data_IF_876844238560
#
_entry.id   IF_876844238560
#
_cell.length_a   1.000
_cell.length_b   1.000
_cell.length_c   1.000
_cell.angle_alpha   90.00
_cell.angle_beta   90.00
_cell.angle_gamma   90.00
#
_symmetry.space_group_name_H-M   'P 1'
#
loop_
_entity.id
_entity.type
_entity.pdbx_description
1 polymer ?
#
# COMPACT_ATOMS: atom_id res chain seq x y z
N UNK A 1 -21.77 -13.30 0.52
CA UNK A 1 -20.83 -13.89 -0.12
C UNK A 1 -20.42 -13.69 -0.94
N UNK A 2 -18.72 -13.64 -1.24
CA UNK A 2 -18.21 -13.81 -2.14
C UNK A 2 -18.10 -14.53 -3.30
N UNK A 3 -19.34 -14.21 -3.91
CA UNK A 3 -19.48 -15.50 -5.07
C UNK A 3 -18.73 -15.27 -6.39
N UNK A 4 -17.80 -14.25 -6.80
CA UNK A 4 -16.80 -13.74 -7.62
C UNK A 4 -15.96 -14.84 -7.60
N UNK A 5 -15.53 -15.61 -8.31
CA UNK A 5 -13.77 -16.12 -8.18
C UNK A 5 -12.35 -15.04 -7.92
N UNK A 6 -11.70 -16.00 -7.27
CA UNK A 6 -10.65 -14.67 -6.70
C UNK A 6 -9.90 -14.27 -8.21
N UNK A 7 -9.85 -14.64 -9.12
CA UNK A 7 -9.42 -13.96 -10.33
C UNK A 7 -10.79 -13.00 -10.65
N UNK A 8 -11.36 -12.22 -10.81
CA UNK A 8 -12.38 -11.87 -11.49
C UNK A 8 -12.64 -10.60 -10.04
N UNK A 9 -12.12 -10.81 -9.06
CA UNK A 9 -12.18 -9.79 -7.99
C UNK A 9 -10.61 -9.18 -7.72
N UNK A 10 -9.47 -9.93 -7.99
CA UNK A 10 -8.49 -9.23 -8.30
C UNK A 10 -7.75 -8.32 -9.48
N UNK A 11 -8.81 -8.64 -10.92
CA UNK A 11 -8.42 -8.04 -12.25
C UNK A 11 -8.32 -6.63 -12.08
N UNK A 12 -9.60 -6.20 -11.51
CA UNK A 12 -10.16 -4.53 -11.70
C UNK A 12 -8.73 -4.12 -10.40
N UNK A 13 -8.55 -4.57 -9.13
CA UNK A 13 -7.61 -4.44 -8.06
C UNK A 13 -6.25 -4.05 -8.82
N UNK A 14 -5.78 -5.00 -10.12
CA UNK A 14 -4.68 -5.48 -10.51
C UNK A 14 -4.31 -3.79 -11.51
N UNK A 15 -5.34 -3.72 -12.17
CA UNK A 15 -5.88 -2.68 -13.30
C UNK A 15 -5.94 -1.22 -12.46
N UNK A 16 -5.97 -1.09 -11.60
CA UNK A 16 -6.49 -0.21 -10.35
C UNK A 16 -4.73 0.37 -9.89
N UNK A 17 -4.38 -0.37 -9.43
CA UNK A 17 -3.08 -0.36 -9.00
C UNK A 17 -1.90 0.21 -10.07
N UNK A 18 -2.18 -0.57 -11.09
CA UNK A 18 -1.08 0.04 -12.46
C UNK A 18 -1.60 1.00 -12.70
N UNK A 19 -2.71 1.81 -12.63
CA UNK A 19 -3.40 2.96 -13.26
C UNK A 19 -2.93 4.26 -12.61
N UNK A 20 -3.04 3.62 -10.99
CA UNK A 20 -2.30 4.61 -10.00
C UNK A 20 -1.08 4.97 -10.35
N UNK A 21 0.01 3.81 -10.72
CA UNK A 21 1.58 4.04 -10.94
C UNK A 21 1.71 5.15 -12.06
N UNK A 22 0.88 4.91 -12.84
CA UNK A 22 0.68 5.90 -14.39
C UNK A 22 0.35 7.19 -13.93
N UNK A 23 -0.44 7.57 -13.07
CA UNK A 23 -1.04 8.49 -12.62
C UNK A 23 0.08 9.10 -12.08
N UNK A 24 1.19 8.53 -11.00
CA UNK A 24 2.07 9.16 -10.54
C UNK A 24 3.15 9.28 -11.64
N UNK A 25 3.59 8.87 -12.06
CA UNK A 25 4.48 9.26 -13.40
C UNK A 25 3.65 10.62 -14.14
N UNK A 26 2.77 10.86 -14.46
CA UNK A 26 1.87 11.63 -14.78
C UNK A 26 1.99 12.86 -14.25
N UNK A 27 1.40 13.20 -12.84
CA UNK A 27 2.07 13.91 -11.72
C UNK A 27 3.33 14.75 -11.88
N UNK A 28 3.92 13.90 -11.39
CA UNK A 28 5.75 14.06 -11.09
C UNK A 28 6.12 14.93 -12.99
N UNK A 29 5.86 13.98 -14.18
CA UNK A 29 5.96 14.96 -15.41
C UNK A 29 5.32 16.34 -15.91
N UNK A 30 3.96 16.55 -14.95
CA UNK A 30 3.02 17.92 -14.99
C UNK A 30 4.28 18.90 -14.37
N UNK A 31 4.38 18.50 -12.52
CA UNK A 31 4.85 19.22 -11.87
C UNK A 31 6.82 19.55 -12.30
N UNK A 32 7.58 18.75 -13.09
CA UNK A 32 8.75 18.90 -13.90
C UNK A 32 8.42 20.00 -15.14
N UNK A 33 7.90 19.38 -15.82
CA UNK A 33 7.94 20.34 -17.28
C UNK A 33 7.11 21.72 -17.06
N UNK A 34 5.96 21.97 -16.26
CA UNK A 34 5.29 23.18 -16.19
C UNK A 34 5.61 24.04 -15.33
N UNK A 35 6.74 23.86 -14.19
CA UNK A 35 6.95 24.65 -13.30
C UNK A 35 8.65 24.54 -12.88
N UNK A 36 9.16 23.36 -13.34
CA UNK A 36 10.65 22.92 -13.06
C UNK A 36 11.17 22.18 -12.58
N UNK A 37 12.79 22.31 -12.79
CA UNK A 37 13.47 21.33 -12.04
C UNK A 37 13.33 21.55 -10.50
N UNK A 38 13.19 22.96 -9.90
CA UNK A 38 13.52 22.77 -8.21
C UNK A 38 12.18 22.75 -7.37
N UNK A 39 11.02 22.78 -8.50
CA UNK A 39 9.51 22.36 -7.72
C UNK A 39 9.53 20.76 -7.90
N UNK A 40 10.18 20.38 -8.85
CA UNK A 40 9.92 18.68 -8.75
C UNK A 40 11.07 18.19 -7.45
N UNK A 41 12.34 18.72 -7.47
CA UNK A 41 12.61 18.50 -6.45
C UNK A 41 12.21 18.92 -5.16
N UNK A 42 11.72 20.32 -4.95
CA UNK A 42 10.69 20.14 -3.67
C UNK A 42 9.72 19.26 -3.17
N UNK A 43 8.79 18.32 -3.90
CA UNK A 43 8.17 17.46 -3.95
C UNK A 43 8.86 16.40 -3.92
N UNK A 44 9.32 16.24 -4.14
CA UNK A 44 10.35 14.69 -4.15
C UNK A 44 11.44 14.60 -2.72
N UNK A 45 12.37 15.75 -2.65
CA UNK A 45 12.28 16.21 -0.83
C UNK A 45 11.69 15.75 0.09
N UNK A 46 9.78 15.86 0.08
CA UNK A 46 9.05 15.37 0.72
C UNK A 46 8.24 13.97 0.67
N UNK A 47 8.65 13.45 -0.19
CA UNK A 47 8.08 12.26 -1.17
C UNK A 47 8.49 11.10 0.32
N UNK A 48 9.11 11.09 1.00
CA UNK A 48 9.22 10.00 2.09
C UNK A 48 7.99 10.28 3.34
N UNK A 49 8.10 11.78 4.04
CA UNK A 49 7.47 11.74 4.85
C UNK A 49 5.70 11.32 3.77
N UNK A 50 5.42 12.40 2.36
CA UNK A 50 4.17 11.99 2.00
C UNK A 50 3.80 10.41 2.43
N UNK A 51 4.93 9.20 1.52
CA UNK A 51 4.52 7.95 1.72
C UNK A 51 4.12 7.33 3.13
N UNK A 52 4.73 8.39 4.07
CA UNK A 52 4.76 7.87 5.78
C UNK A 52 3.19 8.11 6.13
N UNK A 53 2.83 8.91 5.79
CA UNK A 53 1.34 9.64 6.30
C UNK A 53 0.21 8.94 5.60
N UNK A 54 0.74 8.87 4.30
CA UNK A 54 -0.41 8.10 3.25
C UNK A 54 -0.52 6.72 3.50
N UNK A 55 0.90 5.78 4.11
CA UNK A 55 0.47 4.57 4.42
C UNK A 55 0.05 4.47 5.77
N UNK A 56 -0.28 5.16 6.63
CA UNK A 56 -0.83 5.38 7.86
C UNK A 56 -2.41 5.14 7.74
N UNK A 57 -2.47 6.22 6.63
CA UNK A 57 -4.03 6.04 6.50
C UNK A 57 -4.40 4.63 5.49
N UNK A 58 -3.64 4.40 4.36
CA UNK A 58 -3.57 3.04 3.67
C UNK A 58 -4.07 1.49 5.34
N UNK A 59 -2.88 1.81 6.20
CA UNK A 59 -3.07 0.60 6.80
C UNK A 59 -4.27 1.27 7.94
N UNK A 60 -4.75 2.20 8.43
CA UNK A 60 -5.78 2.26 9.30
C UNK A 60 -7.02 2.16 8.36
N UNK A 61 -7.15 1.97 7.03
CA UNK A 61 -8.56 1.83 6.45
C UNK A 61 -8.62 0.50 5.62
N UNK A 62 -7.10 0.01 5.97
CA UNK A 62 -7.77 -1.21 5.58
C UNK A 62 -7.90 -2.32 6.99
N UNK A 63 -7.36 -1.93 7.90
CA UNK A 63 -7.72 -2.61 9.58
C UNK A 63 -9.10 -2.84 9.71
N UNK A 64 -9.52 -1.51 9.55
CA UNK A 64 -10.98 -1.20 9.88
C UNK A 64 -11.99 -1.47 8.82
N UNK A 65 -11.64 -2.07 8.07
CA UNK A 65 -12.21 -3.02 6.83
C UNK A 65 -12.43 -4.44 6.71
N UNK A 66 -11.13 -4.86 7.28
CA UNK A 66 -11.36 -6.15 7.86
C UNK A 66 -12.69 -6.83 8.74
N UNK A 67 -12.70 -5.43 9.84
CA UNK A 67 -14.28 -6.24 10.74
C UNK A 67 -15.24 -6.02 10.17
N UNK A 68 -15.34 -4.87 8.93
CA UNK A 68 -16.66 -4.95 8.46
C UNK A 68 -16.81 -6.01 7.53
N UNK A 69 -15.54 -6.73 6.59
CA UNK A 69 -15.80 -7.83 5.64
C UNK A 69 -16.12 -9.20 6.54
N UNK A 70 -15.58 -8.73 8.12
CA UNK A 70 -15.97 -9.82 8.91
C UNK A 70 -17.64 -9.86 8.96
N UNK A 71 -18.17 -8.93 9.72
CA UNK A 71 -19.59 -9.18 10.05
C UNK A 71 -20.14 -9.09 8.87
N UNK A 72 -19.86 -8.70 7.57
CA UNK A 72 -20.66 -9.06 6.05
C UNK A 72 -20.77 -10.69 5.97
N UNK A 73 -19.65 -11.29 6.37
CA UNK A 73 -19.43 -12.47 5.80
C UNK A 73 -20.29 -13.25 7.03
N UNK A 74 -20.38 -12.81 8.45
CA UNK A 74 -21.33 -13.33 9.41
C UNK A 74 -22.87 -13.29 8.64
N UNK A 75 -23.11 -12.35 7.92
CA UNK A 75 -24.52 -12.13 7.40
C UNK A 75 -25.58 -10.93 8.66
N UNK A 76 -23.95 -10.56 9.81
CA UNK A 76 -24.61 -9.51 10.39
C UNK A 76 -24.37 -8.68 10.31
N UNK A 77 -25.84 -7.69 9.81
CA UNK A 77 -25.77 -6.61 8.81
C UNK A 77 -26.02 -5.41 9.94
N UNK A 78 -26.46 -5.43 10.55
CA UNK A 78 -26.66 -4.75 11.99
C UNK A 78 -24.89 -4.53 12.25
N UNK A 79 -24.07 -5.45 12.81
CA UNK A 79 -22.70 -5.27 13.00
C UNK A 79 -21.75 -4.57 12.01
N UNK A 80 -22.46 -4.41 10.84
CA UNK A 80 -21.42 -4.22 9.39
C UNK A 80 -22.20 -2.52 9.09
N UNK A 81 -23.29 -1.96 9.72
CA UNK A 81 -23.44 -0.37 10.14
C UNK A 81 -22.68 0.04 10.92
N UNK A 82 -22.76 -0.55 12.17
CA UNK A 82 -21.83 -0.14 13.50
C UNK A 82 -20.40 -0.53 13.10
N UNK A 83 -20.08 -1.54 12.05
CA UNK A 83 -18.44 -0.74 11.67
C UNK A 83 -18.04 0.29 10.58
N UNK A 84 -19.16 0.29 9.84
CA UNK A 84 -18.65 1.43 8.73
C UNK A 84 -18.76 2.96 9.55
N UNK A 85 -19.87 3.19 11.02
CA UNK A 85 -19.81 4.12 11.13
C UNK A 85 -18.79 4.30 12.44
N UNK A 86 -18.25 3.35 13.02
CA UNK A 86 -17.10 3.50 14.13
C UNK A 86 -16.03 3.44 13.86
N UNK A 87 -15.63 3.00 12.22
CA UNK A 87 -14.65 3.16 11.39
C UNK A 87 -14.70 4.70 11.23
N UNK A 88 -15.59 5.27 10.56
CA UNK A 88 -16.01 6.20 10.14
C UNK A 88 -15.53 7.45 11.21
N UNK A 89 -15.83 7.14 12.47
CA UNK A 89 -16.14 8.11 13.41
C UNK A 89 -13.93 8.03 14.17
N UNK A 90 -13.38 6.51 13.68
CA UNK A 90 -12.15 6.47 14.30
C UNK A 90 -11.77 6.93 13.20
N UNK A 91 -11.25 7.11 11.88
CA UNK A 91 -10.93 7.53 10.92
C UNK A 91 -10.79 9.38 10.85
N UNK A 92 -12.03 9.84 11.53
CA UNK A 92 -12.00 11.46 10.92
C UNK A 92 -10.85 11.50 12.53
N UNK A 93 -11.41 10.74 14.19
CA UNK A 93 -10.20 10.91 14.95
C UNK A 93 -8.58 11.32 14.84
N UNK A 94 -8.53 9.90 14.07
CA UNK A 94 -7.46 9.77 13.73
C UNK A 94 -6.55 10.46 13.02
N UNK A 95 -7.35 11.42 11.98
CA UNK A 95 -6.94 12.30 10.72
C UNK A 95 -6.85 13.10 11.49
N UNK A 96 -7.57 13.62 12.02
CA UNK A 96 -7.36 15.18 12.92
C UNK A 96 -6.42 14.87 14.01
N UNK A 97 -6.03 13.79 14.34
CA UNK A 97 -4.81 13.86 15.51
C UNK A 97 -3.49 13.86 14.65
N UNK A 98 -3.16 13.07 13.17
CA UNK A 98 -2.52 13.33 12.51
C UNK A 98 -2.20 14.42 11.68
N UNK A 99 -3.14 15.37 11.00
CA UNK A 99 -3.14 16.48 10.45
C UNK A 99 -2.84 17.56 11.63
N UNK A 100 -3.06 17.45 12.95
CA UNK A 100 -2.26 18.23 13.97
C UNK A 100 -0.87 18.30 14.11
N UNK A 101 -0.59 17.03 14.50
CA UNK A 101 0.47 16.44 14.87
C UNK A 101 1.26 16.91 14.09
N UNK A 102 1.61 16.11 12.34
CA UNK A 102 2.12 16.56 11.25
C UNK A 102 1.88 18.04 11.38
N UNK A 103 1.16 18.58 11.26
CA UNK A 103 1.64 20.06 11.02
C UNK A 103 2.05 21.12 11.69
N UNK A 104 1.73 20.53 13.36
CA UNK A 104 2.82 21.12 14.25
C UNK A 104 4.34 20.84 14.21
N UNK A 105 4.40 19.61 14.14
CA UNK A 105 5.79 19.08 13.51
C UNK A 105 6.55 19.40 12.41
N UNK A 106 5.98 20.25 11.21
CA UNK A 106 6.04 20.17 9.93
C UNK A 106 7.52 21.07 9.82
N UNK A 107 7.90 22.04 10.33
CA UNK A 107 8.99 22.60 10.68
C UNK A 107 10.38 21.53 11.32
N UNK A 108 9.99 21.42 12.26
CA UNK A 108 11.45 20.21 12.57
C UNK A 108 11.33 19.21 11.73
N UNK A 109 10.38 18.27 11.21
CA UNK A 109 10.47 17.63 9.70
C UNK A 109 11.45 18.12 8.52
N UNK A 110 10.81 19.40 8.18
CA UNK A 110 11.65 19.99 7.16
C UNK A 110 13.63 20.33 7.66
N UNK A 111 13.65 20.78 8.83
CA UNK A 111 15.05 20.93 9.07
C UNK A 111 15.63 19.05 9.52
N UNK A 112 14.96 18.25 10.12
CA UNK A 112 15.50 16.48 10.13
C UNK A 112 15.94 16.58 8.47
N UNK A 113 15.24 16.76 7.58
CA UNK A 113 15.24 16.06 6.15
C UNK A 113 16.60 17.14 5.83
N UNK A 114 16.95 18.07 6.28
CA UNK A 114 18.17 18.67 5.79
C UNK A 114 17.40 19.62 4.06
N UNK A 115 16.48 19.84 4.24
CA UNK A 115 15.52 20.37 2.95
C UNK A 115 16.50 22.09 3.29
N UNK A 116 17.28 22.43 1.62
CA UNK A 116 17.93 23.80 1.10
C UNK A 116 16.98 24.68 1.43
N UNK A 117 17.38 25.94 1.37
CA UNK A 117 16.58 26.84 1.68
C UNK A 117 15.60 27.46 0.11
N UNK A 118 16.35 27.31 -0.58
CA UNK A 118 16.00 27.23 -2.28
C UNK A 118 14.25 26.62 -2.29
N UNK A 119 14.65 25.05 -1.72
CA UNK A 119 13.02 23.87 -1.51
C UNK A 119 12.36 24.03 -1.31
N UNK A 120 12.87 25.14 0.12
CA UNK A 120 11.66 25.12 1.79
C UNK A 120 10.18 25.26 1.18
N UNK A 121 10.23 26.56 0.87
CA UNK A 121 9.04 26.93 0.82
C UNK A 121 7.71 26.36 -0.15
N UNK A 122 8.52 26.08 -1.19
CA UNK A 122 7.64 24.91 -2.01
C UNK A 122 7.28 23.90 -1.09
N UNK A 123 8.62 22.74 -0.88
CA UNK A 123 8.09 22.11 0.19
C UNK A 123 7.19 21.55 1.67
N UNK A 124 7.53 22.71 1.78
CA UNK A 124 6.44 23.30 3.24
C UNK A 124 4.75 23.17 3.03
N UNK A 125 4.81 24.45 1.85
CA UNK A 125 3.63 24.35 1.21
C UNK A 125 2.68 23.32 0.59
N UNK A 126 3.96 22.68 -0.09
CA UNK A 126 3.04 21.38 -0.65
C UNK A 126 2.65 20.11 0.51
N UNK A 127 3.30 19.62 1.27
CA UNK A 127 3.26 19.09 2.19
C UNK A 127 1.96 19.52 3.23
N UNK A 128 2.17 20.70 3.59
CA UNK A 128 1.22 21.21 4.94
C UNK A 128 -0.17 21.70 3.82
N UNK A 129 -0.48 21.18 2.91
CA UNK A 129 -1.70 21.44 1.87
C UNK A 129 -2.43 19.62 2.19
N UNK A 130 -1.08 19.05 1.59
CA UNK A 130 -1.61 17.63 1.67
C UNK A 130 -1.65 17.27 3.02
N UNK A 131 -1.10 17.58 3.49
CA UNK A 131 -1.69 16.90 5.20
C UNK A 131 -3.45 17.20 6.36
N UNK A 132 -3.09 18.92 5.38
CA UNK A 132 -4.57 19.83 5.74
C UNK A 132 -5.72 18.97 5.23
N UNK A 133 -5.38 18.19 3.57
CA UNK A 133 -6.22 17.43 2.70
C UNK A 133 -6.52 16.05 3.33
N UNK A 134 -5.74 15.69 4.62
CA UNK A 134 -5.33 14.17 4.67
C UNK A 134 -7.04 13.52 5.23
N UNK A 135 -8.22 14.25 5.70
CA UNK A 135 -9.80 13.81 5.93
C UNK A 135 -9.95 13.50 4.44
N UNK A 136 -9.93 13.87 3.19
CA UNK A 136 -10.37 13.58 1.99
C UNK A 136 -9.88 12.53 1.78
N UNK A 137 -8.69 11.85 1.88
CA UNK A 137 -7.89 11.38 1.37
C UNK A 137 -7.90 9.90 2.05
N UNK A 138 -7.87 9.96 3.79
CA UNK A 138 -8.66 8.90 4.47
C UNK A 138 -10.07 8.64 4.18
N UNK A 139 -10.95 9.76 3.83
CA UNK A 139 -12.40 9.37 3.23
C UNK A 139 -12.01 8.15 2.50
N UNK A 140 -11.49 8.61 1.26
CA UNK A 140 -11.64 7.77 -0.13
C UNK A 140 -11.16 6.34 -0.15
N UNK A 141 -10.07 6.18 0.90
CA UNK A 141 -9.35 4.82 1.11
C UNK A 141 -10.24 4.34 1.73
N UNK A 142 -11.03 4.73 3.07
CA UNK A 142 -11.87 4.03 3.70
C UNK A 142 -13.21 3.81 3.05
N UNK A 143 -13.53 4.52 2.33
CA UNK A 143 -14.91 3.84 1.43
C UNK A 143 -14.35 3.12 0.24
N UNK A 144 -13.01 3.02 -0.25
CA UNK A 144 -12.59 1.83 -0.95
C UNK A 144 -12.59 0.50 -0.36
N UNK A 145 -11.75 0.82 0.85
CA UNK A 145 -11.75 -0.16 1.85
C UNK A 145 -12.80 -1.34 2.26
N UNK A 146 -14.52 -0.52 2.56
CA UNK A 146 -15.56 -0.99 2.64
C UNK A 146 -16.21 -1.52 1.26
N UNK A 147 -15.93 -0.70 0.68
CA UNK A 147 -16.85 -1.51 -1.19
C UNK A 147 -15.77 -3.03 -1.47
N UNK A 148 -14.22 -2.44 -1.10
CA UNK A 148 -13.59 -4.49 -1.39
C UNK A 148 -14.57 -5.39 -0.48
N UNK A 149 -14.25 -4.84 0.77
CA UNK A 149 -14.70 -5.85 2.28
C UNK A 149 -16.49 -6.29 2.17
N UNK A 150 -16.92 -5.49 1.33
CA UNK A 150 -18.34 -5.92 1.19
C UNK A 150 -18.64 -6.72 -0.49
N UNK A 151 -17.32 -7.03 -0.90
CA UNK A 151 -17.28 -7.51 -2.27
C UNK A 151 -17.39 -7.41 -3.75
N UNK A 152 -17.21 -5.66 -3.51
CA UNK A 152 -17.12 -5.03 -4.79
C UNK A 152 -15.77 -3.80 -5.14
N UNK A 153 -15.02 -4.97 -6.03
CA UNK A 153 -13.56 -4.44 -6.21
C UNK A 153 -13.85 -3.37 -7.30
N UNK A 154 -14.74 -3.23 -8.48
CA UNK A 154 -14.85 -2.31 -9.49
C UNK A 154 -15.63 -1.15 -9.31
N UNK A 155 -15.78 -0.94 -7.94
CA UNK A 155 -16.53 0.79 -7.93
C UNK A 155 -14.85 1.38 -7.63
N UNK A 156 -14.45 0.82 -6.47
CA UNK A 156 -12.49 1.86 -6.09
C UNK A 156 -12.40 1.74 -7.23
N UNK A 157 -12.77 1.21 -8.20
CA UNK A 157 -11.35 0.81 -10.04
C UNK A 157 -12.18 2.42 -10.20
N UNK A 158 -12.82 2.52 -11.10
CA UNK A 158 -14.20 3.16 -11.09
C UNK A 158 -13.67 4.67 -10.47
N UNK A 159 -13.97 5.10 -9.39
CA UNK A 159 -13.56 6.31 -8.36
C UNK A 159 -12.04 6.90 -8.97
N UNK A 160 -10.96 6.07 -8.57
CA UNK A 160 -9.72 5.88 -8.81
C UNK A 160 -9.43 6.49 -10.23
N UNK A 161 -9.95 6.12 -11.10
CA UNK A 161 -10.02 6.71 -12.75
C UNK A 161 -10.87 7.85 -12.56
N UNK A 162 -11.62 8.44 -11.77
CA UNK A 162 -11.95 9.44 -11.99
C UNK A 162 -11.08 10.61 -11.25
N UNK A 163 -10.93 10.33 -9.80
CA UNK A 163 -9.78 10.67 -9.34
C UNK A 163 -8.47 11.31 -9.93
N UNK A 164 -7.57 10.14 -10.79
CA UNK A 164 -6.95 10.68 -11.52
C UNK A 164 -6.80 11.41 -12.36
N UNK A 165 -7.90 11.16 -13.48
CA UNK A 165 -8.43 11.96 -14.94
C UNK A 165 -8.70 13.33 -14.06
N UNK A 166 -9.43 13.88 -13.24
CA UNK A 166 -9.74 15.01 -12.60
C UNK A 166 -8.39 16.03 -11.50
N UNK A 167 -7.53 14.82 -11.01
CA UNK A 167 -6.13 15.26 -10.00
C UNK A 167 -5.62 15.77 -11.47
N UNK A 168 -5.23 15.11 -12.58
CA UNK A 168 -4.34 15.65 -13.73
C UNK A 168 -4.90 17.50 -14.48
N UNK A 169 -6.66 16.94 -14.55
CA UNK A 169 -6.60 18.09 -15.14
C UNK A 169 -7.10 19.56 -14.46
N UNK A 170 -7.21 19.45 -13.12
CA UNK A 170 -7.18 20.50 -11.79
C UNK A 170 -5.58 21.02 -11.72
N UNK A 171 -4.03 19.78 -11.71
CA UNK A 171 -2.90 20.22 -11.62
C UNK A 171 -2.96 21.09 -12.88
N UNK A 172 -3.03 20.75 -14.38
CA UNK A 172 -3.06 21.29 -15.20
C UNK A 172 -3.36 22.93 -15.02
N UNK A 173 -4.56 23.41 -14.60
CA UNK A 173 -5.83 24.25 -14.20
C UNK A 173 -4.90 25.28 -13.46
N UNK A 174 -4.67 24.45 -12.45
CA UNK A 174 -3.99 25.74 -11.50
C UNK A 174 -2.21 25.83 -11.25
N UNK A 175 -1.88 25.03 -11.91
CA UNK A 175 -0.47 25.32 -12.60
C UNK A 175 -0.06 25.99 -13.51
N UNK A 176 -0.96 25.79 -14.73
CA UNK A 176 -0.99 26.77 -16.26
C UNK A 176 -1.19 27.88 -16.24
N UNK A 177 -2.92 27.69 -15.75
CA UNK A 177 -3.69 28.78 -15.83
C UNK A 177 -3.57 29.85 -15.04
N UNK A 178 -3.31 29.65 -13.59
CA UNK A 178 -3.47 29.94 -12.41
C UNK A 178 -2.21 30.23 -11.83
N UNK A 179 -1.46 29.66 -12.36
CA UNK A 179 -0.38 30.17 -11.93
C UNK A 179 0.60 29.81 -10.61
N UNK A 180 -0.51 28.78 -9.64
CA UNK A 180 0.33 28.71 -8.62
C UNK A 180 1.28 27.78 -8.29
N UNK A 181 1.79 27.26 -9.25
CA UNK A 181 3.13 26.41 -9.00
C UNK A 181 2.86 25.44 -8.29
N UNK A 182 3.85 24.87 -7.27
CA UNK A 182 3.77 23.86 -6.20
C UNK A 182 2.86 23.46 -5.61
N UNK A 183 1.92 24.67 -4.98
CA UNK A 183 0.62 24.65 -4.34
C UNK A 183 -0.75 24.16 -4.74
N UNK A 184 -0.25 24.13 -6.17
CA UNK A 184 -1.29 23.82 -7.04
C UNK A 184 -1.56 22.61 -7.44
N UNK A 185 -0.37 21.91 -7.35
CA UNK A 185 -0.74 20.20 -7.68
C UNK A 185 -1.22 20.08 -6.42
N UNK A 186 -0.83 19.67 -5.33
CA UNK A 186 -1.46 20.28 -3.95
C UNK A 186 -2.59 19.95 -3.80
N UNK A 187 -3.30 20.91 -3.90
CA UNK A 187 -4.77 21.76 -4.19
C UNK A 187 -5.06 20.81 -5.34
N UNK A 188 -4.90 20.09 -6.66
CA UNK A 188 -5.74 19.59 -7.19
C UNK A 188 -5.94 18.20 -6.67
N UNK A 189 -4.55 17.55 -5.71
CA UNK A 189 -4.68 16.41 -5.50
C UNK A 189 -6.03 16.34 -4.25
N UNK A 190 -5.73 17.28 -3.78
CA UNK A 190 -7.23 16.93 -2.39
C UNK A 190 -8.19 17.35 -2.76
N UNK A 191 -8.28 18.07 -3.69
CA UNK A 191 -9.86 18.58 -4.03
C UNK A 191 -10.19 16.60 -5.10
N UNK A 192 -9.52 16.31 -5.77
CA UNK A 192 -9.81 14.74 -6.49
C UNK A 192 -9.90 13.97 -5.40
N UNK A 193 -9.45 13.95 -4.66
CA UNK A 193 -9.47 12.96 -3.44
C UNK A 193 -10.81 13.30 -3.10
N UNK A 194 -11.30 14.88 -2.37
CA UNK A 194 -12.13 14.91 -1.45
C UNK A 194 -13.92 14.39 -3.11
N UNK A 195 -13.49 14.88 -4.04
CA UNK A 195 -14.58 14.60 -4.93
C UNK A 195 -14.78 13.08 -5.15
N UNK A 196 -13.78 11.90 -5.23
CA UNK A 196 -13.55 11.07 -5.37
C UNK A 196 -14.45 10.17 -4.00
N UNK A 197 -14.12 10.60 -3.14
CA UNK A 197 -14.97 10.47 -1.70
C UNK A 197 -16.33 10.75 -2.05
N UNK A 198 -16.75 11.77 -1.89
CA UNK A 198 -18.32 12.24 -2.24
C UNK A 198 -18.80 11.51 -3.13
N UNK A 199 -18.59 11.12 -4.48
CA UNK A 199 -19.03 10.49 -5.58
C UNK A 199 -19.26 8.85 -4.85
N UNK A 200 -18.07 8.35 -4.21
CA UNK A 200 -17.76 6.64 -3.66
C UNK A 200 -19.09 6.70 -2.12
N UNK A 201 -19.53 7.33 -1.71
CA UNK A 201 -19.90 7.77 -0.58
C UNK A 201 -21.33 7.72 -1.71
N UNK A 202 -21.80 8.20 -2.37
CA UNK A 202 -23.40 8.55 -2.88
C UNK A 202 -23.38 7.36 -3.66
N UNK A 203 -22.62 6.71 -4.28
CA UNK A 203 -22.47 5.51 -4.72
C UNK A 203 -22.94 4.82 -4.14
N UNK A 204 -22.43 4.08 -2.60
CA UNK A 204 -22.57 3.04 -1.68
C UNK A 204 -24.06 3.47 -1.14
N UNK A 205 -24.38 4.76 -0.90
CA UNK A 205 -25.46 5.22 -0.62
C UNK A 205 -26.66 4.37 -0.99
N UNK A 206 -26.26 4.67 -2.57
CA UNK A 206 -27.42 3.56 -3.61
C UNK A 206 -27.25 2.33 -3.97
N UNK A 207 -25.64 1.71 -3.85
CA UNK A 207 -25.82 0.24 -4.46
C UNK A 207 -25.73 -0.67 -2.97
N UNK A 208 -25.70 -0.30 -2.15
CA UNK A 208 -25.69 -1.16 -0.60
C UNK A 208 -26.94 -0.29 0.30
N UNK A 209 -28.27 -0.86 -0.10
CA UNK A 209 -28.80 -0.16 0.86
C UNK A 209 -29.26 -1.18 2.37
N UNK A 210 -28.63 -1.87 2.39
CA UNK A 210 -28.05 -2.21 3.54
C UNK A 210 -27.19 -1.65 4.91
N UNK A 211 -26.45 -0.11 4.16
CA UNK A 211 -26.22 0.44 4.55
C UNK A 211 -26.56 1.98 4.71
N UNK A 212 -27.92 1.65 5.09
CA UNK A 212 -29.30 2.74 5.42
C UNK A 212 -29.01 3.08 7.12
N UNK A 213 -27.94 4.28 7.32
CA UNK A 213 -27.33 4.64 8.44
C UNK A 213 -28.11 5.10 9.43
N UNK A 214 -28.48 5.09 10.27
CA UNK A 214 -29.65 5.18 11.55
C UNK A 214 -28.49 5.83 12.87
N UNK A 215 -29.55 6.68 13.06
CA UNK A 215 -28.68 7.77 14.35
C UNK A 215 -27.93 6.76 15.77
N UNK A 216 -28.95 5.32 15.44
CA UNK A 216 -28.72 4.33 16.55
C UNK A 216 -27.16 3.66 15.85
N UNK A 217 -26.80 3.49 15.04
CA UNK A 217 -25.35 3.20 14.46
C UNK A 217 -24.65 4.15 14.58
N UNK A 218 -24.27 5.02 15.23
CA UNK A 218 -23.79 5.91 15.51
C UNK A 218 -23.37 5.89 16.83
N UNK A 219 -24.21 5.42 17.60
CA UNK A 219 -23.68 5.29 18.77
C UNK A 219 -21.77 4.74 19.18
N UNK A 220 -21.18 5.22 20.13
CA UNK A 220 -20.13 5.21 20.17
C UNK A 220 -19.88 3.98 21.58
N UNK A 221 -19.55 2.77 20.74
CA UNK A 221 -19.13 1.93 21.69
C UNK A 221 -17.51 1.34 21.55
N UNK A 222 -16.78 1.50 23.18
CA UNK A 222 -15.34 1.50 23.69
C UNK A 222 -15.00 0.21 22.94
N UNK A 223 -15.45 -1.01 23.49
CA UNK A 223 -14.87 -2.25 23.36
C UNK A 223 -15.13 -2.70 21.68
N UNK A 224 -16.35 -2.15 20.93
CA UNK A 224 -16.14 -2.35 19.76
C UNK A 224 -14.90 -1.57 18.54
N UNK A 225 -14.77 -0.36 19.23
CA UNK A 225 -13.61 0.46 18.42
C UNK A 225 -12.24 -0.34 18.66
N UNK A 226 -11.99 -0.28 20.11
CA UNK A 226 -10.88 -1.07 20.44
C UNK A 226 -10.50 -2.23 19.27
N UNK A 227 -11.59 -3.05 19.02
CA UNK A 227 -11.08 -4.40 17.68
C UNK A 227 -10.68 -3.59 16.36
N UNK A 228 -11.37 -2.33 16.00
CA UNK A 228 -10.78 -1.83 14.70
C UNK A 228 -9.24 -1.14 15.25
N UNK A 229 -9.26 -0.72 16.11
CA UNK A 229 -8.06 -0.20 16.76
C UNK A 229 -7.09 -1.15 16.68
N UNK A 230 -7.27 -2.36 17.38
CA UNK A 230 -5.96 -3.38 17.19
C UNK A 230 -6.06 -3.98 16.29
N UNK A 231 -6.66 -3.76 15.03
CA UNK A 231 -6.45 -4.35 13.67
C UNK A 231 -5.02 -3.26 12.83
N UNK A 232 -5.86 -2.03 12.61
CA UNK A 232 -5.89 -1.03 12.40
C UNK A 232 -4.52 -0.41 12.55
N UNK A 233 -4.08 0.25 13.88
CA UNK A 233 -2.97 0.65 14.22
C UNK A 233 -1.31 -0.47 13.75
N UNK A 234 -1.64 -1.83 13.95
CA UNK A 234 -0.61 -2.61 13.43
C UNK A 234 -0.10 -2.22 12.16
N UNK A 235 -1.35 -2.27 10.96
CA UNK A 235 -1.32 -2.22 9.68
C UNK A 235 -0.80 -1.42 9.39
N UNK A 236 -1.29 0.20 10.00
CA UNK A 236 -0.64 1.45 9.89
C UNK A 236 0.77 1.21 10.12
N UNK A 237 1.29 1.18 11.70
CA UNK A 237 2.51 1.28 11.74
C UNK A 237 3.48 -0.16 10.79
N UNK A 238 2.84 -1.50 9.88
CA UNK A 238 3.31 -1.91 9.37
C UNK A 238 4.14 -0.93 8.59
N UNK A 239 3.17 -0.23 7.46
CA UNK A 239 3.28 1.02 6.46
C UNK A 239 4.74 1.39 6.59
N UNK A 240 4.46 2.34 7.54
CA UNK A 240 5.79 2.34 8.13
C UNK A 240 7.06 2.04 8.53
N UNK A 241 7.08 1.00 9.15
CA UNK A 241 8.05 -0.31 9.23
C UNK A 241 8.87 -0.22 7.90
N UNK A 242 7.88 -0.93 6.86
CA UNK A 242 8.15 -1.16 5.58
C UNK A 242 8.70 0.23 4.85
N UNK A 243 8.73 1.25 4.84
CA UNK A 243 9.10 2.38 4.28
C UNK A 243 10.44 2.90 5.08
N UNK A 244 10.46 2.96 5.98
CA UNK A 244 11.82 2.87 6.74
C UNK A 244 12.90 1.85 6.13
N UNK A 245 12.26 0.11 5.83
CA UNK A 245 13.31 -0.59 5.50
C UNK A 245 13.96 -0.17 3.98
N UNK A 246 12.55 0.40 3.31
CA UNK A 246 13.43 1.34 1.91
C UNK A 246 14.19 2.38 2.40
N UNK A 247 14.34 3.21 3.36
CA UNK A 247 15.01 4.17 3.18
C UNK A 247 16.33 3.79 3.64
N UNK A 248 16.39 2.82 4.44
CA UNK A 248 17.84 2.46 5.11
C UNK A 248 18.73 1.50 3.98
N UNK A 249 18.04 0.53 3.00
CA UNK A 249 18.78 0.41 1.46
C UNK A 249 18.72 1.20 1.20
N UNK A 250 18.06 2.74 0.56
CA UNK A 250 18.57 3.35 0.04
C UNK A 250 19.81 4.46 0.51
N UNK A 251 19.33 4.46 1.56
CA UNK A 251 20.94 5.66 2.64
C UNK A 251 22.32 4.63 2.32
N UNK A 252 22.15 3.18 2.99
CA UNK A 252 23.53 2.60 2.01
C UNK A 252 23.68 2.68 0.91
N UNK A 253 22.74 2.33 -0.34
CA UNK A 253 23.21 2.64 -1.57
C UNK A 253 23.61 4.04 -1.80
N UNK A 254 23.42 5.43 -1.28
CA UNK A 254 23.62 6.19 -1.72
C UNK A 254 25.33 6.45 -1.27
N UNK A 255 25.82 5.48 -0.54
CA UNK A 255 27.50 5.35 0.14
C UNK A 255 28.23 4.92 -1.37
N UNK A 256 27.15 4.43 -2.59
CA UNK A 256 28.43 4.22 -3.71
C UNK A 256 28.10 5.57 -4.56
N UNK A 257 29.08 5.13 -5.69
CA UNK A 257 29.24 6.33 -7.21
C UNK A 257 27.52 6.85 -8.22
N UNK A 258 27.68 7.66 -8.38
CA UNK A 258 26.27 8.33 -9.30
C UNK A 258 25.65 6.92 -10.21
N UNK A 259 26.71 6.31 -11.15
CA UNK A 259 26.08 5.51 -11.84
C UNK A 259 25.20 4.29 -10.84
N UNK A 260 25.69 3.88 -9.64
CA UNK A 260 25.45 2.91 -8.84
C UNK A 260 24.12 3.17 -8.72
N UNK A 261 23.86 4.25 -8.09
CA UNK A 261 22.24 4.82 -7.36
C UNK A 261 21.53 4.95 -8.30
N UNK A 262 22.06 5.26 -9.60
CA UNK A 262 21.34 5.36 -10.64
C UNK A 262 20.64 4.35 -11.51
N UNK A 263 21.46 2.99 -11.74
CA UNK A 263 21.02 2.09 -11.84
C UNK A 263 20.34 1.25 -10.63
N UNK A 264 20.43 1.57 -9.46
CA UNK A 264 19.29 1.33 -8.00
C UNK A 264 18.41 1.37 -8.50
N UNK A 265 18.38 2.85 -8.42
CA UNK A 265 16.73 3.27 -8.93
C UNK A 265 15.96 3.09 -9.79
N UNK A 266 16.84 3.01 -10.74
CA UNK A 266 15.88 2.05 -12.90
C UNK A 266 15.77 1.10 -11.90
N UNK A 267 16.54 -0.03 -11.47
CA UNK A 267 16.03 -1.25 -11.21
C UNK A 267 15.18 -1.39 -9.94
N UNK A 268 15.05 -0.34 -9.16
CA UNK A 268 13.81 0.01 -8.13
C UNK A 268 12.16 0.04 -8.83
N UNK A 269 12.02 0.62 -9.60
CA UNK A 269 11.27 1.03 -10.86
C UNK A 269 10.44 -0.01 -11.35
N UNK A 270 12.19 -1.15 -11.75
CA UNK A 270 11.16 -1.95 -12.73
C UNK A 270 10.11 -2.55 -11.36
N UNK A 271 10.93 -3.07 -10.27
CA UNK A 271 10.53 -3.86 -9.37
C UNK A 271 9.21 -3.61 -8.93
N UNK A 272 8.75 -2.09 -8.86
CA UNK A 272 7.51 -1.69 -8.04
C UNK A 272 6.32 -1.65 -9.25
N UNK A 273 6.81 -1.93 -10.52
CA UNK A 273 5.50 -2.55 -11.50
C UNK A 273 5.47 -3.74 -11.42
N UNK A 274 6.18 -4.69 -11.12
CA UNK A 274 6.30 -6.10 -10.72
C UNK A 274 5.75 -6.14 -9.49
N UNK A 275 5.37 -5.56 -8.81
CA UNK A 275 5.14 -5.47 -7.17
C UNK A 275 3.67 -5.32 -7.17
N UNK A 276 2.90 -4.79 -8.16
CA UNK A 276 1.35 -3.96 -8.38
C UNK A 276 0.48 -5.61 -8.29
N UNK A 277 0.85 -6.77 -9.13
CA UNK A 277 -0.04 -8.03 -9.27
C UNK A 277 0.22 -8.71 -7.83
N UNK A 278 1.10 -8.82 -7.37
CA UNK A 278 1.27 -9.39 -5.82
C UNK A 278 0.66 -9.04 -4.90
N UNK A 279 0.82 -7.54 -4.61
CA UNK A 279 -0.19 -6.10 -3.75
C UNK A 279 -1.83 -6.79 -4.10
N UNK A 280 -2.17 -6.94 -5.02
CA UNK A 280 -3.24 -7.06 -5.56
C UNK A 280 -3.88 -8.56 -5.17
N UNK A 281 -2.97 -9.21 -5.54
CA UNK A 281 -3.42 -10.94 -4.57
C UNK A 281 -3.28 -10.75 -2.93
N UNK A 282 -2.36 -9.92 -2.48
CA UNK A 282 -2.98 -9.81 -0.94
C UNK A 282 -4.23 -9.22 -0.84
N UNK A 283 -4.28 -7.98 -1.13
CA UNK A 283 -5.57 -7.13 -1.07
C UNK A 283 -6.56 -8.24 -1.17
N UNK A 284 -6.78 -8.70 -2.58
CA UNK A 284 -7.81 -9.76 -2.47
C UNK A 284 -7.91 -11.32 -1.69
N UNK A 285 -6.64 -11.22 -1.28
CA UNK A 285 -6.57 -12.81 -0.16
C UNK A 285 -7.10 -11.83 1.22
N UNK A 286 -7.06 -11.02 1.85
CA UNK A 286 -7.87 -10.34 2.68
C UNK A 286 -9.11 -10.27 2.61
N UNK A 287 -9.72 -9.78 1.77
CA UNK A 287 -10.94 -9.63 1.76
C UNK A 287 -11.70 -10.54 1.63
N UNK A 288 -11.09 -11.50 1.25
CA UNK A 288 -11.44 -13.01 1.00
C UNK A 288 -11.32 -14.07 2.27
N UNK A 289 -10.72 -13.87 3.20
CA UNK A 289 -9.99 -14.28 4.28
C UNK A 289 -11.09 -13.92 5.44
N UNK A 290 -11.20 -12.13 5.58
CA UNK A 290 -12.10 -11.45 6.49
C UNK A 290 -13.46 -12.03 5.97
N UNK A 291 -14.27 -12.65 4.94
CA UNK A 291 -15.54 -12.71 5.19
C UNK A 291 -15.69 -14.08 5.18
N UNK A 292 -14.88 -14.96 4.79
CA UNK A 292 -15.28 -16.03 5.11
C UNK A 292 -14.88 -16.54 6.46
N UNK A 293 -13.77 -15.79 6.64
CA UNK A 293 -13.22 -15.97 9.04
C UNK A 293 -14.80 -15.72 9.76
N UNK A 294 -15.57 -14.42 9.15
CA UNK A 294 -16.98 -14.09 9.57
C UNK A 294 -17.77 -15.13 9.56
N UNK A 295 -17.36 -15.71 8.57
CA UNK A 295 -19.19 -17.24 7.89
C UNK A 295 -18.34 -18.68 8.37
N UNK A 296 -17.63 -18.23 9.44
CA UNK A 296 -16.68 -19.91 9.76
C UNK A 296 -16.19 -21.30 9.29
N UNK A 297 -16.15 -20.39 7.57
CA UNK A 297 -15.83 -21.45 6.64
C UNK A 297 -14.24 -21.61 6.68
N UNK A 298 -13.18 -21.90 7.29
CA UNK A 298 -11.70 -21.81 7.56
C UNK A 298 -11.36 -22.71 6.12
N UNK A 299 -12.27 -23.79 5.98
CA UNK A 299 -11.74 -25.00 4.71
C UNK A 299 -11.76 -23.83 3.51
N UNK A 300 -12.79 -22.29 3.46
CA UNK A 300 -12.53 -21.80 2.14
C UNK A 300 -11.37 -21.28 1.89
N UNK A 301 -11.01 -20.18 3.16
CA UNK A 301 -9.76 -20.19 3.77
C UNK A 301 -8.40 -20.96 2.67
N UNK A 302 -8.38 -21.86 3.53
CA UNK A 302 -7.31 -22.93 3.37
C UNK A 302 -7.31 -22.95 1.94
N UNK A 303 -8.50 -23.30 0.72
CA UNK A 303 -8.65 -23.56 -0.59
C UNK A 303 -8.52 -22.43 -1.44
N UNK A 304 -8.71 -21.36 -0.48
CA UNK A 304 -8.40 -19.84 -1.57
C UNK A 304 -7.02 -19.64 -1.54
N UNK A 305 -6.48 -19.21 -0.15
CA UNK A 305 -4.97 -19.28 0.13
C UNK A 305 -4.19 -20.06 -0.76
N UNK A 306 -4.44 -21.53 -1.07
CA UNK A 306 -4.02 -22.40 -2.01
C UNK A 306 -3.74 -22.22 -3.38
N UNK A 307 -4.95 -21.69 -4.03
CA UNK A 307 -4.99 -20.96 -5.25
C UNK A 307 -4.61 -20.15 -5.60
N UNK A 308 -4.93 -18.98 -4.31
CA UNK A 308 -3.83 -17.55 -4.91
C UNK A 308 -2.28 -18.03 -4.51
N UNK A 309 -1.96 -18.82 -3.74
CA UNK A 309 -0.55 -18.88 -3.87
C UNK A 309 0.12 -19.63 -4.69
N UNK A 310 -0.75 -20.38 -5.62
CA UNK A 310 -0.56 -21.17 -7.15
C UNK A 310 -0.22 -20.08 -8.00
N UNK A 311 -1.72 -19.41 -8.09
CA UNK A 311 -1.26 -18.01 -9.29
C UNK A 311 -0.56 -16.68 -9.04
N UNK A 312 0.00 -16.73 -7.66
CA UNK A 312 1.09 -15.75 -8.00
C UNK A 312 2.05 -16.10 -7.70
N UNK A 313 2.39 -17.35 -7.76
CA UNK A 313 3.75 -18.35 -8.17
C UNK A 313 4.14 -18.76 -9.51
N UNK A 314 3.01 -18.66 -10.50
CA UNK A 314 2.97 -18.55 -11.74
C UNK A 314 2.85 -17.23 -12.29
N UNK A 315 2.35 -16.36 -11.99
CA UNK A 315 3.00 -14.93 -11.81
C UNK A 315 4.53 -14.73 -11.47
N UNK A 316 4.43 -14.93 -10.64
CA UNK A 316 5.93 -14.83 -10.23
C UNK A 316 7.41 -15.20 -11.08
N UNK A 317 7.10 -16.58 -11.81
CA UNK A 317 7.70 -17.52 -12.62
C UNK A 317 7.83 -16.73 -14.12
N UNK A 318 6.47 -16.16 -14.82
CA UNK A 318 6.28 -15.26 -15.49
C UNK A 318 7.21 -13.89 -15.75
N UNK A 319 7.23 -13.17 -14.51
CA UNK A 319 7.87 -12.20 -14.13
C UNK A 319 9.15 -12.09 -14.35
N UNK A 320 9.91 -13.04 -14.03
CA UNK A 320 11.21 -14.13 -13.62
C UNK A 320 11.70 -14.09 -15.61
N UNK A 321 10.67 -14.80 -15.74
CA UNK A 321 11.43 -15.27 -17.52
C UNK A 321 11.34 -13.60 -18.07
N UNK A 322 10.26 -12.84 -17.83
CA UNK A 322 10.25 -11.76 -18.51
C UNK A 322 11.53 -10.99 -18.51
N UNK A 323 11.82 -10.69 -17.01
CA UNK A 323 13.30 -9.78 -16.62
C UNK A 323 14.44 -10.65 -16.70
N UNK A 324 14.83 -11.42 -16.97
CA UNK A 324 15.68 -11.92 -17.51
C UNK A 324 15.47 -12.17 -18.84
N UNK A 325 14.79 -12.25 -19.64
CA UNK A 325 14.67 -11.75 -21.06
C UNK A 325 15.39 -10.79 -21.61
N UNK A 326 14.21 -9.97 -20.83
CA UNK A 326 13.86 -8.38 -21.56
C UNK A 326 14.55 -7.63 -20.32
N UNK A 327 14.98 -7.50 -19.37
CA UNK A 327 15.44 -7.05 -18.53
C UNK A 327 16.72 -5.77 -18.72
N UNK A 328 17.12 -5.53 -19.99
CA UNK A 328 18.13 -4.69 -20.08
C UNK A 328 17.25 -3.85 -21.25
N UNK A 329 16.59 -4.41 -21.95
CA UNK A 329 15.44 -3.26 -22.63
C UNK A 329 14.61 -2.65 -21.69
N UNK A 330 13.78 -3.20 -20.80
CA UNK A 330 13.19 -2.69 -19.73
C UNK A 330 14.18 -1.66 -18.91
N UNK A 331 15.22 -1.61 -18.16
CA UNK A 331 16.20 -0.97 -17.63
C UNK A 331 16.45 0.80 -18.50
N UNK A 332 16.97 0.08 -20.10
CA UNK A 332 17.20 1.34 -21.25
C UNK A 332 15.75 2.46 -21.28
N UNK A 333 14.33 1.75 -20.86
CA UNK A 333 13.21 2.53 -20.71
C UNK A 333 13.47 3.74 -19.91
N UNK A 334 14.01 3.47 -19.23
CA UNK A 334 14.35 4.51 -17.59
C UNK A 334 15.58 5.58 -17.42
N UNK A 335 16.43 4.88 -18.46
CA UNK A 335 17.90 5.70 -18.77
C UNK A 335 17.91 6.31 -19.90
N UNK A 336 18.66 7.49 -19.75
CA UNK A 336 18.39 8.26 -21.43
C UNK A 336 19.99 8.49 -22.07
N UNK A 337 21.34 7.67 -20.84
CA UNK A 337 22.21 7.60 -21.45
C UNK A 337 22.64 6.14 -21.41
N UNK A 338 23.38 5.37 -22.61
CA UNK A 338 23.82 4.29 -22.50
C UNK A 338 24.95 4.20 -21.90
N UNK A 339 24.91 4.09 -20.44
CA UNK A 339 26.17 4.22 -19.53
C UNK A 339 26.27 2.53 -19.01
N UNK A 340 27.08 1.94 -19.62
CA UNK A 340 27.04 0.43 -19.35
C UNK A 340 27.45 -0.20 -17.91
N UNK A 341 28.07 0.88 -16.67
CA UNK A 341 28.03 0.32 -15.92
C UNK A 341 26.84 0.82 -14.69
N UNK A 342 26.35 1.82 -15.22
CA UNK A 342 24.91 2.24 -15.02
C UNK A 342 23.56 0.74 -15.53
N UNK A 343 24.02 0.68 -16.40
CA UNK A 343 23.23 -0.65 -16.80
C UNK A 343 23.19 -1.96 -16.01
N UNK A 344 24.71 -2.35 -16.20
CA UNK A 344 25.16 -3.52 -15.19
C UNK A 344 24.54 -3.66 -13.83
N UNK A 345 24.80 -2.47 -13.32
CA UNK A 345 24.28 -2.50 -11.89
C UNK A 345 22.61 -2.74 -11.57
N UNK A 346 21.94 -2.02 -12.51
CA UNK A 346 20.74 -2.11 -12.79
C UNK A 346 20.15 -3.28 -12.63
N UNK A 347 20.71 -4.11 -13.99
CA UNK A 347 20.82 -5.24 -14.27
C UNK A 347 21.03 -6.59 -13.16
N UNK A 348 22.19 -6.66 -12.56
CA UNK A 348 22.94 -7.16 -11.61
C UNK A 348 21.89 -7.34 -10.14
N UNK A 349 20.95 -5.87 -9.87
CA UNK A 349 19.99 -6.05 -9.14
C UNK A 349 18.80 -6.45 -9.52
N UNK A 350 18.37 -6.62 -10.62
CA UNK A 350 17.51 -7.22 -10.61
C UNK A 350 17.80 -9.11 -11.12
N UNK A 351 18.81 -9.10 -11.13
CA UNK A 351 19.18 -10.58 -11.75
C UNK A 351 19.39 -11.20 -9.93
N UNK A 352 19.35 -10.61 -9.04
CA UNK A 352 19.52 -10.79 -7.53
C UNK A 352 17.98 -10.94 -7.20
N UNK A 353 17.26 -10.05 -7.25
CA UNK A 353 16.02 -10.36 -6.96
C UNK A 353 14.88 -10.94 -7.68
N UNK A 354 14.99 -11.20 -8.75
CA UNK A 354 14.14 -11.98 -9.56
C UNK A 354 13.45 -13.27 -8.80
N UNK A 355 15.15 -13.95 -8.34
CA UNK A 355 14.54 -15.33 -8.51
C UNK A 355 14.08 -15.53 -6.97
N UNK A 356 13.71 -14.37 -6.07
CA UNK A 356 13.16 -14.35 -5.12
C UNK A 356 11.89 -13.95 -4.82
N UNK A 357 10.94 -13.49 -5.86
CA UNK A 357 10.00 -13.03 -5.98
C UNK A 357 8.95 -14.16 -5.76
N UNK A 358 9.35 -15.44 -5.70
CA UNK A 358 8.01 -16.30 -5.66
C UNK A 358 7.85 -16.28 -3.63
N UNK A 359 9.27 -15.78 -3.21
CA UNK A 359 8.88 -15.75 -1.64
C UNK A 359 7.92 -14.42 -1.01
N UNK A 360 8.27 -13.09 -2.21
CA UNK A 360 7.81 -12.16 -1.73
C UNK A 360 6.14 -12.46 -2.21
N UNK A 361 5.87 -12.82 -3.58
CA UNK A 361 4.91 -12.99 -3.77
C UNK A 361 3.69 -13.92 -2.84
N UNK A 362 4.43 -15.12 -1.80
CA UNK A 362 4.01 -15.56 -1.19
C UNK A 362 3.71 -14.58 0.25
N UNK A 363 4.73 -14.20 0.73
CA UNK A 363 4.43 -13.26 1.92
C UNK A 363 3.39 -12.23 1.36
N UNK A 364 2.99 -11.60 0.59
CA UNK A 364 1.47 -10.80 0.06
C UNK A 364 0.27 -12.10 0.84
N UNK A 365 0.32 -13.22 0.20
CA UNK A 365 -0.40 -14.46 0.18
C UNK A 365 -1.06 -14.38 1.68
N UNK A 366 0.16 -15.09 2.74
CA UNK A 366 0.00 -15.30 3.99
C UNK A 366 -0.43 -14.00 4.76
N UNK A 367 0.54 -13.43 4.79
CA UNK A 367 0.43 -11.80 5.28
C UNK A 367 -1.17 -11.43 5.08
N UNK A 368 -1.53 -11.05 3.95
CA UNK A 368 -3.09 -10.84 4.22
C UNK A 368 -3.97 -11.75 4.21
N UNK A 369 -4.10 -13.13 4.10
CA UNK A 369 -4.73 -14.07 5.05
C UNK A 369 -5.08 -14.31 6.47
N UNK A 370 -3.99 -13.58 7.12
CA UNK A 370 -3.73 -13.65 8.67
C UNK A 370 -4.33 -12.21 9.05
N UNK A 371 -4.24 -11.13 7.89
CA UNK A 371 -4.80 -9.91 8.57
C UNK A 371 -6.28 -10.13 8.09
N UNK A 372 -6.70 -10.61 7.24
CA UNK A 372 -8.38 -10.94 6.83
C UNK A 372 -8.85 -11.83 8.20
N UNK A 373 -8.25 -13.06 8.45
CA UNK A 373 -8.77 -13.30 9.79
C UNK A 373 -8.60 -12.86 10.96
N UNK A 374 -7.90 -11.49 11.03
CA UNK A 374 -8.45 -10.31 12.63
C UNK A 374 -6.76 -10.57 12.93
N UNK A 375 -5.09 -11.03 12.26
CA UNK A 375 -4.26 -11.27 13.28
C UNK A 375 -3.85 -10.38 12.75
N UNK A 376 -3.28 -9.25 13.16
CA UNK A 376 -2.59 -7.98 12.79
C UNK A 376 -0.97 -8.20 13.39
N UNK A 377 -0.55 -8.98 14.33
CA UNK A 377 0.12 -9.30 15.21
C UNK A 377 1.27 -9.84 14.27
N UNK A 378 1.17 -10.75 13.96
CA UNK A 378 2.03 -12.08 12.93
C UNK A 378 2.78 -10.74 11.78
N UNK A 379 1.89 -10.25 11.20
CA UNK A 379 2.49 -9.25 10.08
C UNK A 379 2.72 -7.67 10.05
N UNK A 380 2.96 -7.47 11.28
CA UNK A 380 3.68 -6.62 11.96
C UNK A 380 4.97 -7.34 12.38
N UNK A 381 5.10 -8.39 12.84
CA UNK A 381 6.43 -8.57 13.58
C UNK A 381 7.41 -9.05 12.35
N UNK A 382 6.13 -9.57 11.20
CA UNK A 382 6.80 -10.08 9.64
C UNK A 382 7.92 -8.83 9.54
N UNK A 383 7.03 -7.49 9.85
CA UNK A 383 7.64 -6.37 9.28
C UNK A 383 8.96 -5.55 9.93
N UNK A 384 8.87 -6.16 11.24
CA UNK A 384 10.00 -5.47 12.05
C UNK A 384 11.46 -6.03 11.47
N UNK A 385 10.69 -7.64 11.65
CA UNK A 385 12.01 -8.93 10.66
C UNK A 385 12.67 -8.55 9.63
N UNK A 386 11.80 -8.18 8.87
CA UNK A 386 12.46 -7.76 7.33
C UNK A 386 12.90 -6.26 7.61
N UNK A 387 12.53 -5.19 8.29
CA UNK A 387 13.31 -3.89 9.08
C UNK A 387 14.57 -4.64 9.17
N UNK A 388 14.57 -4.79 9.99
CA UNK A 388 15.90 -5.32 10.91
C UNK A 388 16.84 -6.67 10.03
N UNK A 389 16.11 -7.45 9.17
CA UNK A 389 17.04 -7.95 8.71
C UNK A 389 17.69 -7.27 7.08
N UNK A 390 17.13 -6.50 6.52
CA UNK A 390 17.61 -5.52 5.36
C UNK A 390 18.20 -4.50 5.86
N UNK A 391 18.08 -4.05 6.88
CA UNK A 391 19.19 -3.10 7.68
C UNK A 391 20.15 -3.47 7.95
N UNK A 392 20.50 -4.74 8.99
CA UNK A 392 21.53 -5.96 9.24
C UNK A 392 22.12 -6.35 7.46
N UNK A 393 21.92 -7.22 7.19
CA UNK A 393 22.42 -7.48 5.67
C UNK A 393 22.64 -5.91 4.80
N UNK A 394 22.45 -5.04 4.42
CA UNK A 394 22.28 -3.89 3.70
C UNK A 394 23.80 -3.18 4.35
N UNK A 395 24.22 -3.45 5.36
CA UNK A 395 25.17 -2.54 6.40
C UNK A 395 26.39 -3.56 6.17
N UNK A 396 26.12 -4.82 6.51
CA UNK A 396 26.91 -6.32 7.19
C UNK A 396 27.61 -6.17 5.96
N UNK A 397 26.39 -6.97 4.63
CA UNK A 397 27.06 -7.29 3.52
C UNK A 397 27.40 -6.09 2.17
N UNK A 398 27.15 -4.89 2.28
CA UNK A 398 27.55 -4.01 1.59
C UNK A 398 29.32 -3.67 1.82
N UNK A 399 29.28 -4.08 3.25
CA UNK A 399 30.82 -3.55 4.04
C UNK A 399 31.76 -4.68 3.71
N UNK A 400 30.98 -5.99 3.13
CA UNK A 400 31.64 -7.37 3.04
C UNK A 400 32.01 -7.27 1.24
N UNK A 401 31.07 -7.03 0.37
CA UNK A 401 31.09 -7.27 -0.93
C UNK A 401 30.31 -6.30 -1.79
N UNK A 402 30.01 -5.07 -1.09
CA UNK A 402 30.17 -3.75 -2.01
C UNK A 402 28.80 -4.25 -2.49
N UNK A 403 28.25 -3.08 -3.55
CA UNK A 403 27.20 -3.48 -4.12
C UNK A 403 26.20 -4.61 -4.46
N UNK A 404 26.78 -5.48 -4.70
CA UNK A 404 26.33 -7.14 -4.89
C UNK A 404 25.55 -7.28 -3.20
N UNK A 405 26.34 -7.15 -1.90
CA UNK A 405 26.22 -7.46 -0.79
C UNK A 405 24.34 -6.40 -0.44
N UNK A 406 24.28 -5.36 -1.18
CA UNK A 406 23.47 -4.48 -1.42
C UNK A 406 21.75 -5.22 -2.18
N UNK A 407 22.19 -5.60 -2.97
CA UNK A 407 21.51 -6.55 -4.27
C UNK A 407 21.03 -7.80 -3.45
N UNK A 408 21.63 -8.60 -2.29
CA UNK A 408 21.47 -9.50 -1.18
C UNK A 408 20.44 -8.98 -0.20
N UNK A 409 20.48 -8.10 -0.11
CA UNK A 409 20.01 -7.23 1.51
C UNK A 409 17.97 -7.67 1.46
N UNK A 410 17.41 -7.40 0.39
CA UNK A 410 15.75 -7.57 0.16
C UNK A 410 15.70 -9.35 -0.34
N UNK A 411 16.20 -9.72 -0.97
CA UNK A 411 16.12 -11.57 -1.00
C UNK A 411 16.42 -12.21 0.14
N UNK A 412 17.07 -11.79 1.23
CA UNK A 412 16.78 -12.66 2.45
C UNK A 412 16.30 -11.94 3.20
N UNK A 413 15.75 -10.76 3.74
CA UNK A 413 14.48 -10.59 4.20
C UNK A 413 13.18 -11.45 3.35
N UNK A 414 13.00 -11.43 1.99
CA UNK A 414 11.90 -11.62 1.95
C UNK A 414 11.77 -13.48 2.33
N UNK A 415 12.87 -14.35 2.44
CA UNK A 415 12.46 -15.25 2.82
C UNK A 415 12.39 -16.09 4.08
N UNK A 416 13.60 -14.94 5.20
CA UNK A 416 12.61 -14.99 6.61
C UNK A 416 11.28 -14.42 6.85
N UNK A 417 10.87 -13.72 5.83
CA UNK A 417 9.64 -13.30 6.43
C UNK A 417 8.61 -14.22 5.70
N UNK A 418 8.51 -14.80 4.48
CA UNK A 418 8.27 -15.84 3.99
C UNK A 418 7.93 -17.05 4.83
N UNK A 419 9.23 -17.30 5.27
CA UNK A 419 9.22 -18.27 6.44
C UNK A 419 8.53 -18.22 7.74
N UNK A 420 8.38 -16.82 8.53
CA UNK A 420 8.22 -16.66 9.40
C UNK A 420 6.31 -16.28 9.26
N UNK A 421 5.78 -15.85 8.23
CA UNK A 421 4.42 -15.50 8.03
C UNK A 421 3.20 -16.64 7.93
N UNK A 422 4.60 -17.61 7.01
CA UNK A 422 3.65 -18.93 6.11
C UNK A 422 3.55 -20.07 7.63
N UNK A 423 4.73 -20.07 7.99
CA UNK A 423 4.86 -21.58 9.38
C UNK A 423 3.77 -20.38 10.43
N UNK A 424 3.72 -18.96 10.65
CA UNK A 424 2.62 -18.76 11.25
C UNK A 424 1.06 -18.75 10.69
N UNK A 425 0.89 -19.18 9.27
CA UNK A 425 -0.26 -19.25 8.95
C UNK A 425 -0.79 -20.59 9.25
N UNK A 426 0.36 -21.61 8.92
CA UNK A 426 0.14 -23.17 9.46
C UNK A 426 0.05 -23.41 10.35
N UNK A 427 0.57 -22.55 11.40
CA UNK A 427 0.47 -23.29 12.88
C UNK A 427 -1.20 -22.81 13.21
N UNK A 428 -1.75 -21.23 12.92
CA UNK A 428 -2.73 -20.85 13.01
C UNK A 428 -3.51 -21.61 12.73
N UNK A 429 -3.96 -21.91 11.15
CA UNK A 429 -5.01 -22.99 10.52
C UNK A 429 -4.84 -24.54 11.36
N UNK A 430 -3.54 -25.35 11.94
CA UNK A 430 -3.58 -25.95 12.60
C UNK A 430 -3.97 -26.20 13.79
N UNK A 431 -4.18 -24.77 14.92
CA UNK A 431 -4.64 -25.28 16.18
C UNK A 431 -6.21 -24.74 16.12
N UNK A 432 -6.59 -23.94 14.75
CA UNK A 432 -8.24 -23.60 14.61
C UNK A 432 -8.90 -25.15 14.24
N UNK A 433 -8.13 -26.02 13.58
CA UNK A 433 -8.52 -27.49 13.47
C UNK A 433 -8.65 -28.04 14.75
N UNK A 434 -7.47 -28.30 15.54
CA UNK A 434 -7.64 -29.05 16.52
C UNK A 434 -8.42 -28.07 17.83
N UNK A 435 -8.93 -27.39 17.83
CA UNK A 435 -9.84 -26.51 18.52
C UNK A 435 -11.25 -27.49 18.34
N UNK A 436 -11.49 -27.57 16.96
CA UNK A 436 -12.99 -28.54 16.38
C UNK A 436 -13.83 -27.06 15.98
N UNK A 437 -13.23 -26.30 15.36
CA UNK A 437 -14.04 -24.86 15.25
C UNK A 437 -14.44 -25.37 13.89
N UNK A 438 -14.09 -26.20 13.19
CA UNK A 438 -14.59 -26.61 12.42
C UNK A 438 -15.65 -27.69 12.14
N UNK A 439 -15.87 -28.47 13.15
CA UNK A 439 -16.90 -28.99 13.25
C UNK A 439 -18.16 -29.02 13.06
N UNK A 440 -18.34 -27.68 13.54
CA UNK A 440 -19.54 -26.58 13.87
C UNK A 440 -20.30 -26.32 12.58
N UNK A 441 -19.40 -26.61 11.26
CA UNK A 441 -19.83 -26.16 10.08
C UNK A 441 -20.63 -27.87 9.45
N UNK A 442 -20.18 -28.72 9.55
CA UNK A 442 -20.84 -29.98 8.80
C UNK A 442 -22.03 -30.98 9.50
N UNK A 443 -22.59 -30.21 10.81
CA UNK A 443 -23.65 -30.66 11.77
C UNK A 443 -24.25 -29.69 11.57
#
# INVERSE_FOLDING_TARGET
>A
MMRSTLPAFTVPLLIGNVFQQFYNIADIIIVGRTIGVNALAAVGAVAPVFMAVFGLTIGLSSGFSVITGQRFGAEDMDGVRRSVTTSAMLALALTLLLTLGVSLAMPLIMRLMNISDVLYDDAYHYMLIVVLGLVAMMSYNLLSCICRALGDSRTPLYFLIVSSLLNIALALLFIVVFGWGVPGSAIALVIAQAVSAILCLCFMRRRFPMLRLTRADWAFDWPFAWQHLRLGLPMAVQFLIISMGILVLQSVCNTFGPETIAGFVSATKIEQLALQPMISFGIAMAVYSAQNYGASQYGRIRQGVRQCSLVSLAFCLVAAVAMYSYGRELISVFTTDHDEILMEQAFLYLKMSVPFYIFLGQIFVYRNALQGMGISSVPLISSILELGGRSVSALVLAAMWGYFGICCASPICWVMACLFTGGSYFWVMHTMKAKGVERRVEA
#
